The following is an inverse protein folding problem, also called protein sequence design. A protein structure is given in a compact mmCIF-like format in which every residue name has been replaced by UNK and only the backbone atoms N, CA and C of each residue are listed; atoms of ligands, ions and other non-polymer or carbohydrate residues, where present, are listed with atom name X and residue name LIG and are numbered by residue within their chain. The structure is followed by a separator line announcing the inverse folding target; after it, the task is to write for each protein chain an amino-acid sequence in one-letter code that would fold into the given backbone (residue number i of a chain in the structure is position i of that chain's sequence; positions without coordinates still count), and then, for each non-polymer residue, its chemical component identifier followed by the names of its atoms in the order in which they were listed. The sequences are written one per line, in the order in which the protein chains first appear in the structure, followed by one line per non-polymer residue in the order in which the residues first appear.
data_IF_913054757782
#
_entry.id   IF_913054757782
#
_cell.length_a   1.000
_cell.length_b   1.000
_cell.length_c   1.000
_cell.angle_alpha   90.00
_cell.angle_beta   90.00
_cell.angle_gamma   90.00
#
_symmetry.space_group_name_H-M   'P 1'
#
loop_
_entity.id
_entity.type
_entity.pdbx_description
1 polymer ?
#
# COMPACT_ATOMS: atom_id res chain seq x y z
N UNK A 1 6.24 2.83 -27.28
CA UNK A 1 7.07 2.29 -26.30
C UNK A 1 6.88 1.16 -25.38
N UNK A 2 6.82 0.01 -24.65
CA UNK A 2 6.59 -1.25 -23.91
C UNK A 2 6.89 -0.14 -22.88
N UNK A 3 5.95 0.18 -21.63
CA UNK A 3 6.65 0.50 -20.59
C UNK A 3 6.72 -0.63 -19.22
N UNK A 4 7.63 -0.98 -19.06
CA UNK A 4 8.21 -1.76 -18.01
C UNK A 4 7.87 -1.32 -16.67
N UNK A 5 7.33 -1.91 -15.73
CA UNK A 5 6.35 -1.97 -14.52
C UNK A 5 7.28 -2.73 -13.36
N UNK A 6 7.55 -2.22 -12.27
CA UNK A 6 8.27 -2.74 -11.06
C UNK A 6 7.48 -2.31 -9.99
N UNK A 7 8.12 -3.51 -8.72
CA UNK A 7 7.57 -3.82 -7.33
C UNK A 7 8.82 -3.95 -6.44
N UNK A 8 9.12 -3.02 -5.72
CA UNK A 8 10.27 -3.48 -4.45
C UNK A 8 9.49 -4.35 -3.40
N UNK A 9 10.13 -5.29 -3.44
CA UNK A 9 9.32 -6.52 -2.03
C UNK A 9 10.99 -6.51 -1.21
N UNK A 10 10.51 -6.41 -0.26
CA UNK A 10 12.16 -6.58 0.78
C UNK A 10 13.44 -5.61 0.67
N UNK A 11 12.89 -4.85 -0.20
CA UNK A 11 14.12 -3.77 -1.13
C UNK A 11 14.56 -4.78 -2.32
N UNK A 12 14.51 -5.39 -3.13
CA UNK A 12 14.70 -5.91 -4.36
C UNK A 12 13.51 -5.40 -5.31
N UNK A 13 14.18 -5.35 -6.47
CA UNK A 13 13.18 -4.68 -7.78
C UNK A 13 13.19 -5.67 -8.14
N UNK A 14 11.70 -6.26 -8.74
CA UNK A 14 11.26 -6.95 -9.36
C UNK A 14 10.08 -6.53 -9.89
N UNK A 15 10.00 -7.06 -11.81
CA UNK A 15 9.64 -6.75 -12.78
C UNK A 15 8.10 -7.37 -12.47
N UNK A 16 6.87 -6.81 -13.02
CA UNK A 16 5.98 -7.48 -13.05
C UNK A 16 4.83 -6.91 -13.90
N UNK A 17 3.44 -7.53 -14.25
CA UNK A 17 3.24 -6.83 -15.54
C UNK A 17 1.87 -5.62 -14.85
N UNK A 18 1.76 -4.83 -15.65
CA UNK A 18 0.64 -3.91 -15.93
C UNK A 18 -0.35 -3.99 -14.98
N UNK A 19 -0.89 -5.23 -14.86
CA UNK A 19 -2.29 -5.42 -14.49
C UNK A 19 -1.55 -5.77 -12.85
N UNK A 20 -0.49 -6.40 -12.33
CA UNK A 20 -0.54 -6.64 -10.85
C UNK A 20 0.05 -4.71 -10.49
N UNK A 21 1.36 -4.11 -11.00
CA UNK A 21 1.25 -3.11 -10.66
C UNK A 21 -0.20 -1.89 -10.51
N UNK A 22 -1.00 -2.12 -11.56
CA UNK A 22 -2.30 -0.89 -11.16
C UNK A 22 -3.13 -1.75 -9.72
N UNK A 23 -3.39 -3.10 -9.75
CA UNK A 23 -3.53 -3.76 -8.57
C UNK A 23 -3.11 -2.99 -6.92
N UNK A 24 -1.79 -3.22 -7.03
CA UNK A 24 -0.89 -2.74 -5.52
C UNK A 24 -0.80 -1.29 -5.91
N UNK A 25 -1.11 -0.24 -7.08
CA UNK A 25 -1.07 0.68 -6.57
C UNK A 25 -2.65 1.20 -5.84
N UNK A 26 -3.47 0.65 -6.13
CA UNK A 26 -5.10 0.78 -5.78
C UNK A 26 -5.22 0.42 -4.67
N UNK A 27 -4.68 -0.58 -3.79
CA UNK A 27 -4.38 -0.86 -3.23
C UNK A 27 -3.71 0.18 -1.92
N UNK A 28 -2.67 0.40 -2.36
CA UNK A 28 -1.66 1.09 -1.49
C UNK A 28 -2.60 2.71 -1.51
N UNK A 29 -2.94 3.17 -2.24
CA UNK A 29 -3.64 4.50 -2.37
C UNK A 29 -5.21 4.22 -1.56
N UNK A 30 -5.61 2.90 -1.10
CA UNK A 30 -6.78 2.73 -0.31
C UNK A 30 -5.77 2.74 1.38
N UNK A 31 -5.22 2.00 1.24
CA UNK A 31 -4.43 2.36 2.76
C UNK A 31 -3.88 3.74 2.92
N UNK A 32 -3.32 4.33 2.12
CA UNK A 32 -3.21 5.96 2.67
C UNK A 32 -4.34 6.52 2.86
N UNK A 33 -4.97 6.61 1.90
CA UNK A 33 -6.81 7.39 2.20
C UNK A 33 -6.97 6.76 4.01
N UNK A 34 -6.98 5.73 4.32
CA UNK A 34 -7.56 5.01 5.72
C UNK A 34 -6.49 5.56 6.50
N UNK A 35 -5.34 5.60 6.56
CA UNK A 35 -4.77 6.25 6.95
C UNK A 35 -4.52 7.94 7.50
N UNK A 36 -4.96 9.00 6.28
CA UNK A 36 -5.22 9.72 6.24
C UNK A 36 -6.73 10.18 7.29
N UNK A 37 -7.70 8.84 6.92
CA UNK A 37 -8.72 9.62 7.75
C UNK A 37 -8.69 8.92 9.17
N UNK A 38 -7.86 8.19 9.86
CA UNK A 38 -7.36 7.57 11.13
C UNK A 38 -6.55 8.76 11.61
N UNK A 39 -5.66 9.64 11.01
CA UNK A 39 -4.49 11.28 11.35
C UNK A 39 -6.28 11.90 11.68
N UNK A 40 -6.88 12.09 11.29
CA UNK A 40 -7.87 13.06 10.91
C UNK A 40 -9.18 13.31 11.95
N UNK A 41 -9.53 11.87 12.08
CA UNK A 41 -10.28 11.62 12.89
C UNK A 41 -9.77 11.56 14.72
N UNK A 42 -8.23 11.56 14.73
CA UNK A 42 -7.24 11.47 15.95
C UNK A 42 -8.18 10.15 16.78
N UNK A 43 -8.15 8.94 16.22
CA UNK A 43 -8.83 7.64 16.53
C UNK A 43 -7.10 6.65 16.94
N UNK A 44 -6.41 7.61 17.49
CA UNK A 44 -5.16 6.74 18.04
C UNK A 44 -5.82 6.04 18.66
N UNK A 45 -5.46 4.43 18.50
CA UNK A 45 -5.46 3.29 19.12
C UNK A 45 -6.70 2.65 19.33
N UNK A 46 -6.56 0.98 18.77
CA UNK A 46 -7.11 0.19 18.97
C UNK A 46 -6.02 -0.47 19.54
N UNK A 47 -5.51 -0.50 21.09
CA UNK A 47 -4.53 -1.59 21.58
C UNK A 47 -5.75 -2.75 21.76
N UNK A 48 -5.63 -3.69 20.76
CA UNK A 48 -6.20 -5.07 21.86
C UNK A 48 -4.59 -5.55 21.84
N UNK A 49 -4.45 -5.43 23.02
CA UNK A 49 -3.18 -6.58 23.97
C UNK A 49 -3.89 -8.43 23.40
N UNK A 50 -3.40 -8.97 23.03
CA UNK A 50 -3.57 -10.53 22.73
C UNK A 50 -2.56 -10.86 23.09
N UNK A 51 -3.05 -11.22 24.78
CA UNK A 51 -2.42 -12.12 25.68
C UNK A 51 -3.10 -13.55 24.84
#
# INVERSE_FOLDING_TARGET
MPKEYYLYVRGQKVEVSEEIYKVYWREKEHEKYLEQVDRKNHLLFFFVIRL
#
